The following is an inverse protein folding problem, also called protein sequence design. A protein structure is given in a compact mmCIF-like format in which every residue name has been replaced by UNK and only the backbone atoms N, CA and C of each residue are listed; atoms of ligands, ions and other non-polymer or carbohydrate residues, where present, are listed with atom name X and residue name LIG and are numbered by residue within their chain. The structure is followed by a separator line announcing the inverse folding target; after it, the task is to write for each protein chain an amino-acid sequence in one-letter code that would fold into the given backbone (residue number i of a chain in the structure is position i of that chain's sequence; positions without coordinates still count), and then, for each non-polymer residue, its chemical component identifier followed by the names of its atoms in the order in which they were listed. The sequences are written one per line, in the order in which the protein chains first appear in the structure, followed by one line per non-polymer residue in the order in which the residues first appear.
data_IF_460374419887
#
_entry.id   IF_460374419887
#
_cell.length_a   1.000
_cell.length_b   1.000
_cell.length_c   1.000
_cell.angle_alpha   90.00
_cell.angle_beta   90.00
_cell.angle_gamma   90.00
#
_symmetry.space_group_name_H-M   'P 1'
#
loop_
_entity.id
_entity.type
_entity.pdbx_description
1 polymer ?
#
# COMPACT_ATOMS: atom_id res chain seq x y z
N UNK A 1 -5.16 10.47 0.33
CA UNK A 1 -6.60 10.22 0.26
C UNK A 1 -7.22 8.90 1.05
N UNK A 2 -8.79 9.10 1.10
CA UNK A 2 -9.20 7.75 2.71
C UNK A 2 -8.84 6.60 2.24
N UNK A 3 -8.59 5.68 3.51
CA UNK A 3 -8.10 4.27 3.71
C UNK A 3 -9.09 3.27 2.57
N UNK A 4 -10.05 3.59 2.65
CA UNK A 4 -11.71 2.94 1.85
C UNK A 4 -11.09 3.00 0.30
N UNK A 5 -10.72 4.09 -0.33
CA UNK A 5 -10.02 4.45 -1.12
C UNK A 5 -8.73 3.72 -2.03
N UNK A 6 -7.48 3.95 -1.28
CA UNK A 6 -6.56 3.10 -1.37
C UNK A 6 -6.74 1.51 -1.32
N UNK A 7 -8.12 1.07 -0.56
CA UNK A 7 -8.33 -0.39 -0.66
C UNK A 7 -9.05 -0.87 -2.22
N UNK A 8 -9.51 0.09 -2.30
CA UNK A 8 -10.67 0.15 -3.57
C UNK A 8 -9.89 0.26 -4.76
N UNK A 9 -9.05 1.16 -4.90
CA UNK A 9 -7.85 0.44 -5.99
C UNK A 9 -7.11 -0.17 -5.98
N UNK A 10 -6.68 -0.76 -4.75
CA UNK A 10 -5.80 -2.00 -4.61
C UNK A 10 -6.76 -2.70 -5.04
N UNK A 11 -7.76 -3.25 -4.42
CA UNK A 11 -8.63 -4.70 -5.17
C UNK A 11 -9.30 -4.43 -7.08
N UNK A 12 -9.76 -3.41 -6.91
CA UNK A 12 -9.76 -2.90 -8.62
C UNK A 12 -8.30 -3.61 -9.76
N UNK A 13 -7.48 -2.82 -9.47
CA UNK A 13 -6.10 -3.13 -10.09
C UNK A 13 -5.84 -4.95 -9.77
N UNK A 14 -6.17 -5.39 -8.38
CA UNK A 14 -5.97 -6.84 -8.53
C UNK A 14 -6.73 -7.95 -9.44
N UNK A 15 -8.08 -7.33 -8.96
CA UNK A 15 -9.11 -8.44 -10.01
C UNK A 15 -8.76 -8.33 -11.66
N UNK A 16 -7.89 -7.07 -12.41
CA UNK A 16 -7.35 -6.54 -14.00
C UNK A 16 -6.29 -7.34 -13.60
N UNK A 17 -5.68 -7.15 -13.02
CA UNK A 17 -4.48 -8.10 -13.34
C UNK A 17 -4.56 -10.12 -13.11
N UNK A 18 -5.52 -9.78 -12.07
CA UNK A 18 -6.12 -11.59 -12.54
C UNK A 18 -6.68 -12.07 -13.77
N UNK A 19 -7.75 -11.05 -14.11
CA UNK A 19 -8.56 -11.57 -15.15
C UNK A 19 -7.55 -11.23 -16.30
N UNK A 20 -6.79 -10.95 -16.34
CA UNK A 20 -6.11 -10.41 -17.75
C UNK A 20 -4.31 -11.01 -17.46
N UNK A 21 -4.05 -11.57 -16.70
CA UNK A 21 -2.47 -11.81 -16.42
C UNK A 21 -2.66 -12.96 -16.02
N UNK A 22 -3.70 -13.79 -15.72
CA UNK A 22 -4.25 -15.28 -14.89
C UNK A 22 -3.21 -14.93 -13.25
N UNK A 23 -2.53 -14.44 -13.14
CA UNK A 23 -2.06 -14.16 -11.76
C UNK A 23 -2.82 -14.51 -10.50
N UNK A 24 -2.53 -15.43 -9.27
CA UNK A 24 -3.17 -15.37 -8.20
C UNK A 24 -3.81 -14.44 -7.24
N UNK A 25 -5.38 -14.39 -7.55
CA UNK A 25 -5.84 -13.35 -6.68
C UNK A 25 -5.52 -12.91 -5.51
N UNK A 26 -5.53 -14.27 -4.68
CA UNK A 26 -5.98 -14.03 -3.26
C UNK A 26 -4.51 -13.59 -2.88
N UNK A 27 -3.14 -14.09 -3.02
CA UNK A 27 -2.22 -13.81 -2.87
C UNK A 27 -1.55 -12.17 -2.99
N UNK A 28 -1.96 -12.17 -4.48
CA UNK A 28 -2.06 -10.65 -4.55
C UNK A 28 -2.91 -9.65 -4.04
N UNK A 29 -4.14 -10.15 -4.05
CA UNK A 29 -5.17 -8.71 -3.41
C UNK A 29 -4.52 -8.55 -1.99
N UNK A 30 -4.32 -9.63 -1.71
CA UNK A 30 -3.97 -10.10 0.22
C UNK A 30 -2.40 -8.98 0.64
N UNK A 31 -1.46 -9.34 -0.79
CA UNK A 31 -0.41 -8.08 -0.36
C UNK A 31 -1.07 -6.56 -0.41
N UNK A 32 -1.45 -6.52 -1.65
CA UNK A 32 -1.49 -5.06 -1.92
C UNK A 32 -2.63 -4.50 -0.80
N UNK A 33 -3.50 -5.02 -0.61
CA UNK A 33 -4.53 -4.56 1.11
C UNK A 33 -3.68 -4.17 2.02
N UNK A 34 -2.34 -5.64 2.29
CA UNK A 34 -1.46 -5.35 3.30
C UNK A 34 -0.77 -4.54 3.29
N UNK A 35 -0.24 -3.26 2.30
CA UNK A 35 0.80 -2.74 1.31
C UNK A 35 0.03 -1.29 2.18
N UNK A 36 -1.59 -1.15 2.15
CA UNK A 36 -2.42 0.05 3.16
C UNK A 36 -1.77 -0.06 4.58
N UNK A 37 -1.81 -1.37 5.16
CA UNK A 37 -1.09 -1.06 6.72
C UNK A 37 -0.29 0.54 7.08
N UNK A 38 0.46 0.57 5.84
CA UNK A 38 1.91 1.98 5.79
C UNK A 38 1.18 3.05 6.37
N UNK A 39 -0.41 3.53 6.05
CA UNK A 39 -0.77 4.30 6.94
C UNK A 39 -0.73 4.15 8.21
N UNK A 40 -0.35 3.22 8.82
CA UNK A 40 -0.04 3.34 10.16
C UNK A 40 0.68 4.51 10.95
N UNK A 41 1.41 4.89 10.29
CA UNK A 41 2.44 5.99 10.46
C UNK A 41 2.24 6.92 11.11
N UNK A 42 0.58 7.43 10.01
CA UNK A 42 0.01 8.62 10.62
C UNK A 42 -0.38 8.67 12.21
N UNK A 43 -0.78 7.31 12.23
CA UNK A 43 -1.06 6.87 14.04
C UNK A 43 0.65 6.87 14.52
N UNK A 44 1.50 7.04 14.37
CA UNK A 44 3.02 7.52 15.06
C UNK A 44 3.09 8.81 14.93
N UNK A 45 2.58 9.99 13.63
CA UNK A 45 3.23 11.34 13.88
C UNK A 45 1.81 12.07 13.74
N UNK A 46 1.30 11.73 14.34
CA UNK A 46 -0.38 12.36 14.62
C UNK A 46 -0.61 14.00 15.24
N UNK A 47 0.98 14.14 15.15
CA UNK A 47 0.81 15.93 15.71
C UNK A 47 1.59 16.74 14.42
N UNK A 48 1.94 15.94 13.28
CA UNK A 48 1.67 16.70 12.01
C UNK A 48 1.05 16.89 10.87
N UNK A 49 -0.03 16.11 11.54
CA UNK A 49 -1.25 15.62 10.37
C UNK A 49 -2.23 16.55 10.88
N UNK A 50 -2.67 17.29 10.00
CA UNK A 50 -3.45 18.68 10.42
C UNK A 50 -5.37 17.92 9.90
N UNK A 51 -4.88 16.75 8.88
CA UNK A 51 -5.61 16.35 7.83
C UNK A 51 -5.50 17.17 6.46
N UNK A 52 -4.81 18.45 6.23
CA UNK A 52 -4.68 18.70 5.21
C UNK A 52 -3.13 19.05 4.67
N UNK A 53 -2.22 18.39 5.75
CA UNK A 53 -0.73 18.66 5.51
C UNK A 53 -0.16 17.48 4.36
N UNK A 54 0.96 17.27 3.44
CA UNK A 54 1.11 16.12 2.41
C UNK A 54 1.62 15.23 3.30
N UNK A 55 0.86 14.40 3.23
CA UNK A 55 1.07 12.71 3.94
C UNK A 55 2.38 12.17 3.11
N UNK A 56 3.10 12.91 2.08
CA UNK A 56 4.45 11.99 1.47
C UNK A 56 5.52 12.72 2.01
N UNK A 57 5.33 14.00 2.70
CA UNK A 57 6.46 14.74 3.28
C UNK A 57 6.56 14.62 4.29
N UNK A 58 5.59 13.79 5.10
CA UNK A 58 5.93 13.94 6.84
C UNK A 58 5.72 12.70 7.03
N UNK A 59 5.39 11.76 7.01
CA UNK A 59 5.13 10.50 7.54
C UNK A 59 6.49 9.40 6.92
N UNK A 60 6.76 9.00 7.67
CA UNK A 60 7.99 8.14 7.93
C UNK A 60 7.99 7.14 6.80
N UNK A 61 7.27 6.19 6.95
CA UNK A 61 7.43 5.26 5.77
C UNK A 61 6.88 5.50 4.55
N UNK A 62 5.67 6.78 4.52
CA UNK A 62 5.40 7.38 3.30
C UNK A 62 7.05 7.89 2.51
N UNK A 63 7.52 8.50 3.08
CA UNK A 63 9.01 8.85 2.81
C UNK A 63 9.67 7.49 2.15
N UNK A 64 10.00 6.76 2.85
CA UNK A 64 10.87 5.23 2.28
C UNK A 64 10.01 4.43 1.35
N UNK A 65 8.98 4.71 1.34
CA UNK A 65 8.07 3.72 0.82
C UNK A 65 8.77 3.25 -0.98
N UNK A 66 9.68 3.95 -1.62
CA UNK A 66 10.03 3.51 -2.42
C UNK A 66 11.58 2.33 -2.12
N UNK A 67 11.85 2.38 -0.80
CA UNK A 67 13.09 1.65 -0.81
C UNK A 67 12.18 0.72 -0.07
N UNK A 68 11.25 1.16 0.39
CA UNK A 68 10.36 -0.52 1.00
C UNK A 68 9.70 -1.28 -0.18
N UNK A 69 9.26 -0.66 -1.05
CA UNK A 69 8.69 -1.12 -2.26
C UNK A 69 10.00 -2.25 -2.85
N UNK A 70 11.26 -1.62 -3.19
CA UNK A 70 12.22 -2.34 -4.03
C UNK A 70 12.64 -3.72 -3.46
N UNK A 71 12.48 -3.74 -1.50
CA UNK A 71 12.82 -4.66 -1.08
C UNK A 71 11.63 -6.02 -1.18
N UNK A 72 10.86 -5.69 -1.46
CA UNK A 72 9.25 -6.43 -1.49
C UNK A 72 9.92 -7.13 -3.18
N UNK A 73 10.00 -6.30 -3.86
CA UNK A 73 10.55 -7.12 -5.60
C UNK A 73 11.68 -7.12 -5.16
N UNK A 74 12.50 -7.42 -4.75
CA UNK A 74 13.81 -8.19 -4.73
C UNK A 74 13.43 -9.59 -3.78
N UNK A 75 12.68 -9.43 -2.88
CA UNK A 75 11.89 -10.78 -1.72
C UNK A 75 11.05 -11.48 -2.92
N UNK A 76 10.53 -10.78 -3.85
CA UNK A 76 9.80 -10.97 -4.96
C UNK A 76 10.44 -12.06 -5.73
N UNK A 77 11.77 -11.89 -6.01
CA UNK A 77 12.45 -12.31 -7.41
C UNK A 77 12.77 -13.69 -6.79
N UNK A 78 13.27 -14.08 -5.66
CA UNK A 78 13.90 -14.61 -4.87
C UNK A 78 12.62 -16.20 -4.61
N UNK A 79 11.49 -15.60 -3.71
CA UNK A 79 10.69 -16.63 -3.23
C UNK A 79 9.76 -17.02 -3.97
N UNK A 80 9.73 -17.73 -4.76
CA UNK A 80 8.82 -18.39 -5.79
C UNK A 80 7.61 -18.55 -5.32
N UNK A 81 7.41 -18.93 -4.27
CA UNK A 81 6.10 -19.65 -3.89
C UNK A 81 5.35 -18.30 -3.13
N UNK A 82 5.76 -17.12 -2.48
CA UNK A 82 5.18 -15.93 -2.07
C UNK A 82 5.58 -14.73 -3.38
N UNK A 83 6.25 -15.07 -4.41
CA UNK A 83 6.46 -14.21 -5.78
C UNK A 83 4.85 -13.15 -5.27
N UNK A 84 3.91 -13.44 -5.52
CA UNK A 84 2.58 -12.84 -5.74
C UNK A 84 2.41 -11.68 -4.55
N UNK A 85 2.32 -12.68 -3.32
CA UNK A 85 2.39 -11.74 -2.16
C UNK A 85 3.31 -10.42 -1.93
N UNK A 86 4.58 -10.54 -2.17
CA UNK A 86 5.60 -9.60 -2.76
C UNK A 86 5.29 -8.48 -3.43
N UNK A 87 4.96 -9.12 -4.96
CA UNK A 87 4.64 -8.17 -5.64
C UNK A 87 3.44 -7.35 -5.29
N UNK A 88 2.22 -8.36 -4.58
CA UNK A 88 1.48 -7.28 -4.33
C UNK A 88 1.58 -6.43 -3.16
N UNK A 89 2.62 -6.32 -2.28
CA UNK A 89 3.03 -5.51 -1.27
C UNK A 89 3.76 -4.00 -2.01
N UNK A 90 4.25 -4.51 -3.09
CA UNK A 90 5.16 -3.54 -4.13
C UNK A 90 4.18 -2.74 -4.89
N UNK A 91 3.33 -3.58 -5.76
CA UNK A 91 2.05 -2.75 -6.40
C UNK A 91 1.43 -1.78 -5.67
N UNK A 92 1.37 -2.20 -4.40
CA UNK A 92 -0.08 -2.15 -2.87
C UNK A 92 0.78 -0.80 -2.84
N UNK A 93 2.14 -0.25 -2.45
CA UNK A 93 2.25 0.36 -1.94
C UNK A 93 2.86 1.91 -3.29
N UNK A 94 2.98 1.56 -4.52
CA UNK A 94 3.00 2.15 -5.64
C UNK A 94 1.72 3.04 -5.84
N UNK A 95 0.43 1.87 -5.51
CA UNK A 95 -0.94 2.55 -5.90
C UNK A 95 -1.44 3.67 -4.69
N UNK A 96 -0.52 3.47 -3.07
CA UNK A 96 -1.27 4.04 -2.21
C UNK A 96 -0.75 5.18 -2.68
N UNK A 97 0.54 5.68 -2.66
CA UNK A 97 1.23 6.45 -2.92
C UNK A 97 1.11 7.64 -4.35
N UNK A 98 0.63 6.63 -5.25
CA UNK A 98 0.05 7.65 -6.34
C UNK A 98 -1.28 8.19 -5.41
N UNK A 99 -1.91 6.94 -5.27
CA UNK A 99 -3.58 7.97 -4.55
C UNK A 99 -3.11 9.04 -3.50
N UNK A 100 -2.32 9.04 -2.95
CA UNK A 100 -2.17 10.45 -1.76
C UNK A 100 -1.66 11.19 -3.08
N UNK A 101 -0.49 11.37 -3.82
CA UNK A 101 -0.32 12.60 -4.72
C UNK A 101 -1.62 12.66 -5.52
N UNK A 102 -2.17 11.98 -5.82
CA UNK A 102 -3.51 12.33 -6.38
C UNK A 102 -4.26 13.61 -5.34
N UNK A 103 -4.27 12.91 -4.19
CA UNK A 103 -5.46 13.70 -2.96
C UNK A 103 -4.15 14.74 -3.01
N UNK A 104 -3.07 15.11 -2.67
CA UNK A 104 -2.20 16.78 -2.62
C UNK A 104 -1.91 17.46 -3.67
N UNK A 105 -2.61 16.53 -5.09
CA UNK A 105 -3.04 17.59 -6.28
C UNK A 105 -3.88 17.93 -6.13
N UNK A 106 -4.67 17.59 -5.40
CA UNK A 106 -6.74 18.05 -5.76
C UNK A 106 -6.51 18.91 -3.98
N UNK A 107 -5.23 19.19 -3.37
CA UNK A 107 -4.97 19.93 -2.28
C UNK A 107 -6.15 19.34 -1.17
N UNK A 108 -6.74 18.34 -1.15
CA UNK A 108 -7.22 17.36 -0.70
C UNK A 108 -8.68 18.08 -0.34
N UNK A 109 -9.15 19.03 -1.13
CA UNK A 109 -10.62 19.36 -1.21
C UNK A 109 -11.83 18.43 -1.15
N UNK A 110 -12.77 18.60 -0.32
CA UNK A 110 -13.29 17.30 -0.22
C UNK A 110 -14.48 16.73 -0.86
N UNK A 111 -14.78 17.71 -1.87
CA UNK A 111 -15.67 17.86 -2.76
C UNK A 111 -15.33 16.63 -4.09
N UNK A 112 -13.94 16.99 -4.02
CA UNK A 112 -13.08 16.27 -5.23
C UNK A 112 -12.75 15.09 -5.20
N UNK A 113 -12.99 15.03 -3.41
CA UNK A 113 -12.10 13.59 -3.01
C UNK A 113 -13.48 12.50 -2.78
N UNK A 114 -14.58 13.48 -2.70
CA UNK A 114 -16.23 12.52 -2.59
C UNK A 114 -16.50 12.14 -4.07
N UNK A 115 -16.18 13.24 -4.87
CA UNK A 115 -16.15 12.87 -6.64
C UNK A 115 -15.74 11.17 -6.80
N UNK A 116 -14.36 11.41 -6.44
CA UNK A 116 -13.24 10.42 -6.74
C UNK A 116 -13.85 9.17 -5.99
N UNK A 117 -14.69 9.14 -4.39
CA UNK A 117 -15.01 8.18 -4.03
C UNK A 117 -16.32 7.16 -4.90
N UNK A 118 -16.77 8.33 -5.11
CA UNK A 118 -18.28 7.91 -5.97
C UNK A 118 -17.88 6.77 -7.13
N UNK A 119 -16.75 7.73 -7.99
CA UNK A 119 -16.33 6.99 -9.45
C UNK A 119 -15.50 5.71 -8.93
N UNK A 120 -14.85 5.60 -7.75
CA UNK A 120 -13.69 4.42 -7.37
C UNK A 120 -15.35 3.41 -7.16
N UNK A 121 -15.67 3.46 -6.40
CA UNK A 121 -16.94 2.73 -5.80
C UNK A 121 -18.05 2.14 -6.94
N UNK A 122 -18.18 2.65 -8.08
CA UNK A 122 -18.76 2.47 -9.13
C UNK A 122 -18.12 1.60 -9.96
N UNK A 123 -16.48 1.77 -10.49
CA UNK A 123 -15.54 1.52 -11.29
C UNK A 123 -15.19 -0.20 -10.43
N UNK A 124 -15.44 -0.29 -9.20
CA UNK A 124 -14.93 -1.08 -8.06
C UNK A 124 -15.97 -2.10 -8.29
N UNK A 125 -17.07 -1.79 -8.10
CA UNK A 125 -18.39 -2.56 -8.53
C UNK A 125 -18.98 -3.54 -9.75
N UNK A 126 -17.98 -2.85 -10.90
CA UNK A 126 -18.22 -2.77 -12.17
C UNK A 126 -17.05 -3.88 -12.16
N UNK A 127 -16.10 -3.92 -11.89
CA UNK A 127 -14.78 -4.95 -12.32
C UNK A 127 -14.96 -6.20 -11.23
N UNK A 128 -15.49 -5.63 -9.69
CA UNK A 128 -15.67 -6.90 -9.18
C UNK A 128 -16.68 -8.07 -9.50
N UNK A 129 -18.12 -7.33 -10.50
CA UNK A 129 -19.08 -8.50 -10.73
C UNK A 129 -18.58 -8.50 -12.42
N UNK A 130 -17.88 -8.18 -13.40
CA UNK A 130 -17.79 -8.45 -14.53
C UNK A 130 -16.56 -9.60 -14.10
N UNK A 131 -15.62 -9.62 -14.11
CA UNK A 131 -14.16 -10.30 -13.70
C UNK A 131 -14.43 -11.16 -12.30
N UNK A 132 -14.80 -10.96 -11.19
CA UNK A 132 -14.74 -12.38 -10.66
C UNK A 132 -16.40 -12.99 -9.84
N UNK A 133 -15.84 -14.39 -9.49
CA UNK A 133 -17.06 -15.11 -9.18
C UNK A 133 -17.42 -14.75 -8.11
N UNK A 134 -18.68 -14.71 -7.71
CA UNK A 134 -19.59 -14.43 -6.06
C UNK A 134 -19.02 -14.78 -5.24
N UNK A 135 -18.67 -16.04 -4.82
CA UNK A 135 -17.22 -16.17 -3.48
C UNK A 135 -16.69 -14.98 -3.15
N UNK A 136 -15.74 -14.72 -4.40
CA UNK A 136 -14.72 -13.52 -4.08
C UNK A 136 -15.70 -11.89 -3.90
N UNK A 137 -16.51 -11.93 -4.74
CA UNK A 137 -17.40 -10.38 -4.18
C UNK A 137 -17.68 -10.63 -3.06
N UNK A 138 -17.91 -11.16 -2.20
CA UNK A 138 -18.64 -11.15 -0.59
C UNK A 138 -16.94 -10.86 0.43
N UNK A 139 -15.90 -11.24 -0.16
CA UNK A 139 -14.66 -11.56 0.55
C UNK A 139 -14.30 -9.99 0.16
N UNK A 140 -13.95 -9.56 -0.87
CA UNK A 140 -14.04 -8.38 -1.09
C UNK A 140 -14.94 -7.34 -0.67
N UNK A 141 -16.06 -7.14 -0.78
CA UNK A 141 -16.92 -6.15 -0.38
C UNK A 141 -16.72 -6.14 1.16
N UNK A 142 -16.64 -7.13 1.79
CA UNK A 142 -16.04 -7.21 3.40
C UNK A 142 -14.98 -6.83 3.72
N UNK A 143 -14.08 -6.97 2.95
CA UNK A 143 -12.81 -5.65 2.63
C UNK A 143 -12.97 -4.48 3.00
N UNK A 144 -13.79 -4.03 1.86
CA UNK A 144 -14.17 -2.57 1.97
C UNK A 144 -14.59 -1.93 3.12
N UNK A 145 -15.83 -2.76 3.57
CA UNK A 145 -16.30 -2.50 5.18
C UNK A 145 -15.83 -2.40 5.57
N UNK A 146 -14.37 -3.41 5.93
CA UNK A 146 -13.54 -3.35 7.11
C UNK A 146 -12.74 -1.94 7.13
N UNK A 147 -12.34 -1.76 5.95
CA UNK A 147 -11.43 -0.33 6.17
C UNK A 147 -12.01 0.72 5.89
N UNK A 148 -13.22 0.30 5.38
CA UNK A 148 -14.44 1.94 5.71
C UNK A 148 -14.47 2.22 7.13
N UNK A 149 -14.21 1.11 7.96
CA UNK A 149 -15.00 1.60 9.51
C UNK A 149 -13.66 1.71 10.21
N UNK A 150 -12.42 1.26 9.56
CA UNK A 150 -11.07 1.93 10.37
C UNK A 150 -11.04 3.30 9.55
N UNK A 151 -11.24 3.50 8.40
CA UNK A 151 -11.51 5.13 8.21
C UNK A 151 -12.50 6.01 9.41
N UNK A 152 -13.40 5.66 9.45
CA UNK A 152 -14.72 5.95 10.26
C UNK A 152 -13.68 6.22 11.91
N UNK A 153 -13.11 5.25 12.16
CA UNK A 153 -12.03 5.19 13.63
C UNK A 153 -11.67 6.42 13.28
N UNK A 154 -10.22 6.13 12.67
CA UNK A 154 -9.69 6.97 12.70
C UNK A 154 -9.75 8.81 12.45
N UNK A 155 -10.82 9.03 11.61
CA UNK A 155 -11.69 10.23 11.44
C UNK A 155 -12.53 10.36 13.26
N UNK A 156 -12.55 9.62 13.64
CA UNK A 156 -13.26 9.65 15.32
C UNK A 156 -12.17 10.46 16.18
N UNK A 157 -11.32 9.46 16.33
CA UNK A 157 -10.09 9.04 17.21
C UNK A 157 -9.42 10.99 16.60
N UNK A 158 -9.23 11.48 15.68
CA UNK A 158 -8.31 12.32 15.38
C UNK A 158 -9.30 13.59 15.75
N UNK A 159 -10.94 13.74 15.47
CA UNK A 159 -11.56 14.74 16.08
C UNK A 159 -11.46 15.02 17.42
N UNK A 160 -11.33 14.04 18.47
CA UNK A 160 -11.88 14.15 19.55
C UNK A 160 -10.58 14.10 20.31
N UNK A 161 -9.29 13.55 20.48
CA UNK A 161 -7.95 12.97 21.16
C UNK A 161 -7.37 14.20 20.76
N UNK A 162 -7.11 14.80 19.56
CA UNK A 162 -5.65 14.97 19.09
C UNK A 162 -5.47 16.48 18.90
N UNK A 163 -6.14 17.27 19.64
CA UNK A 163 -5.63 19.12 19.80
C UNK A 163 -4.28 19.25 20.22
N UNK A 164 -3.14 18.06 20.73
CA UNK A 164 -2.14 18.91 21.38
C UNK A 164 -0.73 17.83 21.09
N UNK A 165 -0.84 16.98 20.14
CA UNK A 165 0.30 16.63 19.44
C UNK A 165 1.03 17.36 19.01
N UNK A 166 2.27 17.73 19.35
CA UNK A 166 3.81 18.01 19.32
C UNK A 166 5.26 16.74 19.10
N UNK A 167 5.86 16.83 18.34
CA UNK A 167 6.85 16.01 18.43
C UNK A 167 7.41 14.41 17.56
N UNK A 168 8.01 14.69 16.74
CA UNK A 168 8.82 13.71 17.11
C UNK A 168 10.06 14.03 15.07
N UNK A 169 10.82 14.85 14.91
CA UNK A 169 11.16 14.71 13.68
C UNK A 169 12.84 14.01 13.68
N UNK A 170 13.64 13.97 14.81
CA UNK A 170 14.51 13.76 15.08
C UNK A 170 15.00 11.84 15.15
N UNK A 171 14.16 11.39 14.90
CA UNK A 171 14.40 9.95 15.19
C UNK A 171 13.83 9.47 13.64
N UNK A 172 13.70 10.53 12.53
CA UNK A 172 13.17 9.63 11.22
C UNK A 172 14.41 9.56 10.35
N UNK A 173 15.78 9.87 10.57
CA UNK A 173 16.67 9.46 9.25
C UNK A 173 17.20 7.92 10.35
N UNK A 174 17.20 7.53 11.51
CA UNK A 174 17.27 6.39 11.56
C UNK A 174 16.96 5.27 11.19
N UNK A 175 15.64 5.27 10.91
CA UNK A 175 14.59 4.71 10.03
C UNK A 175 15.11 4.48 8.66
N UNK A 176 15.27 5.30 7.56
CA UNK A 176 16.38 5.71 6.49
C UNK A 176 17.67 4.56 6.20
N UNK A 177 18.65 4.86 7.68
CA UNK A 177 19.80 3.72 7.72
C UNK A 177 19.39 2.59 7.71
N UNK A 178 18.24 2.41 8.76
CA UNK A 178 17.99 0.46 8.78
C UNK A 178 17.33 0.01 7.85
N UNK A 179 16.67 0.67 6.44
CA UNK A 179 15.83 0.28 5.99
C UNK A 179 17.11 0.23 4.95
N UNK A 180 17.70 1.11 4.33
CA UNK A 180 19.09 0.71 3.34
C UNK A 180 20.05 -0.15 3.92
N UNK A 181 20.16 -0.31 5.02
CA UNK A 181 20.85 -1.96 5.71
C UNK A 181 20.37 -2.96 5.35
N UNK A 182 18.87 -2.93 5.67
CA UNK A 182 18.02 -4.12 5.11
C UNK A 182 18.03 -4.33 3.52
N UNK A 183 17.84 -3.35 3.08
CA UNK A 183 18.25 -3.24 1.32
C UNK A 183 19.36 -3.99 1.23
N UNK A 184 20.51 -3.35 1.28
CA UNK A 184 21.63 -4.18 0.76
C UNK A 184 22.18 -5.42 1.12
N UNK A 185 21.48 -6.01 2.67
CA UNK A 185 21.92 -7.42 2.46
C UNK A 185 20.43 -8.04 2.18
N UNK A 186 19.86 -7.71 1.83
CA UNK A 186 18.81 -8.24 0.66
C UNK A 186 19.30 -8.60 -0.36
N UNK A 187 19.61 -7.21 -0.82
CA UNK A 187 20.33 -7.06 -2.80
C UNK A 187 21.47 -7.90 -2.74
N UNK A 188 22.67 -7.96 -2.14
CA UNK A 188 23.60 -8.93 -1.79
C UNK A 188 22.99 -10.28 -2.00
N UNK A 189 21.87 -10.48 -1.15
CA UNK A 189 21.57 -12.14 -0.85
C UNK A 189 20.73 -12.57 -2.57
N UNK A 190 19.85 -12.03 -2.53
CA UNK A 190 19.64 -11.92 -3.92
C UNK A 190 20.39 -12.03 -4.96
N UNK A 191 21.86 -10.80 -5.11
CA UNK A 191 22.70 -11.20 -6.26
C UNK A 191 24.04 -12.36 -5.70
N UNK A 192 24.07 -12.77 -5.07
CA UNK A 192 24.88 -13.87 -4.12
C UNK A 192 24.33 -15.19 -4.65
N UNK A 193 23.08 -15.49 -5.16
CA UNK A 193 22.13 -16.91 -5.20
C UNK A 193 21.83 -16.23 -6.81
N UNK A 194 22.09 -15.63 -7.14
CA UNK A 194 21.76 -15.62 -9.09
C UNK A 194 22.79 -16.17 -9.87
N UNK A 195 24.28 -15.50 -8.87
CA UNK A 195 25.27 -16.06 -9.39
C UNK A 195 25.43 -17.19 -9.30
N UNK A 196 25.60 -17.78 -8.00
CA UNK A 196 25.49 -19.45 -7.72
C UNK A 196 24.69 -20.10 -8.89
N UNK A 197 23.30 -20.15 -9.41
CA UNK A 197 22.41 -20.49 -9.80
C UNK A 197 23.17 -20.93 -11.13
N UNK A 198 23.73 -19.55 -11.78
CA UNK A 198 24.13 -19.26 -12.88
C UNK A 198 25.46 -20.43 -13.26
N UNK A 199 26.54 -20.62 -12.08
CA UNK A 199 27.68 -20.92 -12.33
C UNK A 199 27.06 -22.87 -12.16
N UNK A 200 26.30 -22.83 -11.66
CA UNK A 200 26.15 -24.60 -11.72
C UNK A 200 25.01 -25.07 -12.79
N UNK A 201 24.65 -23.81 -13.64
CA UNK A 201 23.99 -24.41 -14.86
C UNK A 201 25.36 -24.39 -15.96
N UNK A 202 26.66 -23.99 -15.91
CA UNK A 202 27.45 -24.22 -16.70
C UNK A 202 28.73 -25.07 -16.55
N UNK A 203 28.48 -26.23 -15.50
CA UNK A 203 29.15 -27.17 -14.73
C UNK A 203 28.33 -28.24 -15.33
#
# INVERSE_FOLDING_TARGET
MWLAQHAAISIIVATLSHASMRVPFKSLVFGMLLANLIDIDHAFDVGSDNGYANSLTLHIFHIYSGLIASIFYLIALKFSHQRYLFLGLCYGLIFHLGADAIGAFLHYQIDYLFGLSVILLLLLWYVVNKFMNKRYCIVIWFSVFIYSLIDFFQMYINYFVFSNAYNYTAWSWIVAVILLLIYCLIFRYVLISSIEENVNIEA
#
